data_IF_842451807379
#
_entry.id   IF_842451807379
#
_cell.length_a   1.000
_cell.length_b   1.000
_cell.length_c   1.000
_cell.angle_alpha   90.00
_cell.angle_beta   90.00
_cell.angle_gamma   90.00
#
_symmetry.space_group_name_H-M   'P 1'
#
loop_
_entity.id
_entity.type
_entity.pdbx_description
1 polymer ?
#
# COMPACT_ATOMS: atom_id res chain seq x y z
N UNK A 1 26.31 -1.19 12.14
CA UNK A 1 25.53 -2.75 10.95
C UNK A 1 24.82 -3.15 11.82
N UNK A 2 23.57 -3.04 11.71
CA UNK A 2 22.23 -3.84 11.51
C UNK A 2 20.91 -2.91 11.63
N UNK A 3 20.83 -2.13 10.96
CA UNK A 3 19.55 -1.26 10.70
C UNK A 3 18.58 -1.69 9.79
N UNK A 4 19.17 -2.67 8.71
CA UNK A 4 18.32 -3.47 8.05
C UNK A 4 17.62 -4.27 8.43
N UNK A 5 18.01 -5.80 9.15
CA UNK A 5 16.94 -6.60 9.39
C UNK A 5 15.92 -6.02 10.42
N UNK A 6 15.85 -5.24 11.93
CA UNK A 6 14.72 -5.30 12.71
C UNK A 6 14.07 -4.33 11.89
N UNK A 7 14.35 -3.60 10.98
CA UNK A 7 13.34 -2.88 10.33
C UNK A 7 11.97 -3.67 9.67
N UNK A 8 13.07 -4.13 8.69
CA UNK A 8 12.87 -5.20 7.83
C UNK A 8 11.43 -6.65 8.54
N UNK A 9 12.22 -6.57 9.58
CA UNK A 9 11.14 -7.69 10.28
C UNK A 9 10.00 -6.97 10.67
N UNK A 10 10.30 -5.75 11.60
CA UNK A 10 8.94 -4.62 12.00
C UNK A 10 8.12 -4.66 10.65
N UNK A 11 8.49 -4.21 9.43
CA UNK A 11 7.42 -3.91 8.21
C UNK A 11 7.47 -5.06 7.93
N UNK A 12 7.78 -6.49 7.94
CA UNK A 12 6.88 -7.86 7.66
C UNK A 12 6.34 -8.14 8.59
N UNK A 13 6.00 -7.97 9.85
CA UNK A 13 5.75 -7.47 11.02
C UNK A 13 3.96 -7.15 10.85
N UNK A 14 4.25 -5.45 10.23
CA UNK A 14 3.65 -4.45 10.36
C UNK A 14 2.39 -4.88 8.74
N UNK A 15 3.33 -5.79 8.14
CA UNK A 15 2.29 -6.15 6.96
C UNK A 15 1.47 -7.20 7.11
N UNK A 16 2.01 -8.44 7.99
CA UNK A 16 1.68 -9.82 8.46
C UNK A 16 0.23 -9.56 9.54
N UNK A 17 -0.09 -8.52 10.26
CA UNK A 17 -0.78 -8.25 11.33
C UNK A 17 -2.04 -7.86 10.69
N UNK A 18 -3.07 -8.34 9.57
CA UNK A 18 -4.21 -7.89 9.05
C UNK A 18 -3.96 -7.09 8.11
N UNK A 19 -3.04 -6.55 7.73
CA UNK A 19 -2.75 -5.30 6.97
C UNK A 19 -3.04 -3.99 7.40
N UNK A 20 -3.76 -4.00 8.36
CA UNK A 20 -4.31 -2.34 9.59
C UNK A 20 -3.23 -1.44 9.60
N UNK A 21 -2.79 -0.10 9.34
CA UNK A 21 -1.95 0.52 9.56
C UNK A 21 -2.04 0.85 11.33
N UNK A 22 -0.98 0.45 11.97
CA UNK A 22 -1.07 0.80 13.28
C UNK A 22 -1.93 1.76 13.72
N UNK A 23 -2.28 2.11 15.11
CA UNK A 23 -2.85 3.72 15.60
C UNK A 23 -2.08 4.50 16.04
N UNK A 24 -0.64 4.03 16.11
CA UNK A 24 0.55 4.76 16.48
C UNK A 24 1.65 4.86 15.28
N UNK A 25 1.21 4.35 14.46
CA UNK A 25 1.99 4.78 12.93
C UNK A 25 1.90 6.13 12.46
N UNK A 26 2.75 6.69 12.37
CA UNK A 26 2.93 8.33 11.62
C UNK A 26 2.79 8.43 10.28
N UNK A 27 2.53 9.50 9.82
CA UNK A 27 2.74 9.39 7.96
C UNK A 27 4.37 9.29 7.83
N UNK A 28 5.09 10.09 8.13
CA UNK A 28 6.28 10.02 8.43
C UNK A 28 7.00 8.82 8.28
N UNK A 29 6.54 7.99 9.02
CA UNK A 29 7.18 6.37 9.70
C UNK A 29 6.39 5.54 8.10
N UNK A 30 5.47 5.50 7.93
CA UNK A 30 4.88 5.28 6.44
C UNK A 30 5.75 5.66 5.38
N UNK A 31 5.83 6.60 5.55
CA UNK A 31 6.58 6.91 4.06
C UNK A 31 8.17 5.87 4.32
N UNK A 32 8.22 6.24 5.01
CA UNK A 32 9.71 4.89 5.20
C UNK A 32 9.29 3.87 4.47
N UNK A 33 8.31 3.37 5.09
CA UNK A 33 7.80 1.53 4.99
C UNK A 33 7.41 1.93 3.56
N UNK A 34 6.85 2.55 2.67
CA UNK A 34 6.55 2.87 1.80
C UNK A 34 7.60 2.76 0.13
N UNK A 35 8.81 3.79 0.96
CA UNK A 35 9.63 3.77 0.15
C UNK A 35 10.35 2.18 -0.03
N UNK A 36 10.42 1.72 1.29
CA UNK A 36 11.02 0.25 1.37
C UNK A 36 10.38 -0.76 0.74
N UNK A 37 9.12 -0.50 0.89
CA UNK A 37 8.40 -1.52 -0.14
C UNK A 37 8.16 -1.37 -2.27
N UNK A 38 8.64 -0.34 -1.93
CA UNK A 38 8.93 0.30 -3.58
C UNK A 38 10.27 -0.15 -3.95
N UNK A 39 11.00 -0.23 -3.14
CA UNK A 39 12.12 -1.17 -3.31
C UNK A 39 11.97 -2.50 -3.67
N UNK A 40 11.54 -2.82 -2.69
CA UNK A 40 11.45 -4.78 -2.29
C UNK A 40 10.59 -4.68 -3.71
N UNK A 41 10.86 -5.44 -4.79
CA UNK A 41 10.07 -6.68 -5.29
C UNK A 41 10.03 -7.82 -4.63
N UNK A 42 8.49 -8.02 -3.98
CA UNK A 42 8.07 -9.01 -3.08
C UNK A 42 7.39 -10.17 -4.65
N UNK A 43 7.95 -11.40 -4.65
CA UNK A 43 7.53 -12.12 -5.82
C UNK A 43 6.03 -12.48 -5.61
N UNK A 44 5.26 -12.16 -6.65
CA UNK A 44 3.69 -12.26 -6.46
C UNK A 44 2.87 -13.53 -6.22
N UNK A 45 3.76 -14.61 -4.95
CA UNK A 45 3.36 -15.38 -4.56
C UNK A 45 2.55 -15.27 -3.46
N UNK A 46 1.76 -14.55 -2.62
CA UNK A 46 0.74 -14.28 -1.21
C UNK A 46 -0.23 -13.61 -1.68
N UNK A 47 -1.02 -14.59 -2.36
CA UNK A 47 -2.23 -14.28 -2.21
C UNK A 47 -2.97 -15.59 -1.87
N UNK A 48 -3.26 -16.16 -0.77
CA UNK A 48 -4.16 -16.66 -0.47
C UNK A 48 -5.57 -16.50 0.18
N UNK A 49 -6.04 -16.34 -1.31
CA UNK A 49 -7.69 -15.99 -1.33
C UNK A 49 -8.48 -16.94 -2.32
N UNK A 50 -9.22 -17.86 -1.85
CA UNK A 50 -10.57 -18.58 -2.74
C UNK A 50 -11.22 -17.95 -3.90
N UNK A 51 -11.06 -18.73 -4.62
CA UNK A 51 -11.84 -17.50 -5.72
C UNK A 51 -13.09 -16.66 -6.22
N UNK A 52 -14.10 -16.81 -5.20
CA UNK A 52 -14.79 -15.83 -5.05
C UNK A 52 -14.51 -15.04 -3.99
N UNK A 53 -13.75 -14.78 -3.18
CA UNK A 53 -13.31 -13.74 -2.87
C UNK A 53 -12.19 -12.91 -3.15
N UNK A 54 -11.32 -13.85 -3.90
CA UNK A 54 -10.10 -12.97 -5.01
C UNK A 54 -11.01 -12.38 -6.21
N UNK A 55 -12.41 -12.80 -6.52
CA UNK A 55 -12.75 -11.99 -7.73
C UNK A 55 -13.19 -10.56 -7.53
N UNK A 56 -13.72 -10.16 -6.08
CA UNK A 56 -14.39 -9.06 -5.73
C UNK A 56 -13.16 -8.11 -4.89
N UNK A 57 -11.68 -8.88 -4.74
CA UNK A 57 -10.63 -8.43 -4.28
C UNK A 57 -10.68 -7.27 -5.99
N UNK A 58 -9.97 -8.40 -7.10
CA UNK A 58 -9.26 -7.98 -7.76
C UNK A 58 -10.55 -7.47 -8.88
N UNK A 59 -11.25 -7.08 -8.97
CA UNK A 59 -12.20 -6.20 -9.47
C UNK A 59 -11.81 -4.95 -8.13
N UNK A 60 -11.82 -5.22 -7.06
CA UNK A 60 -11.83 -3.47 -6.46
C UNK A 60 -10.19 -3.12 -6.65
N UNK A 61 -9.55 -3.76 -7.10
CA UNK A 61 -7.99 -3.88 -7.51
C UNK A 61 -7.81 -2.65 -9.26
N UNK A 62 -8.67 -3.11 -9.70
CA UNK A 62 -8.61 -2.97 -11.18
C UNK A 62 -9.68 -2.00 -10.90
N UNK A 63 -10.40 -1.38 -10.77
CA UNK A 63 -11.59 -0.40 -10.29
C UNK A 63 -10.37 1.01 -9.67
N UNK A 64 -9.99 0.57 -8.65
CA UNK A 64 -8.90 1.53 -7.96
C UNK A 64 -7.90 1.83 -8.80
N UNK A 65 -7.01 0.95 -9.60
CA UNK A 65 -6.06 1.38 -10.90
C UNK A 65 -7.00 2.13 -12.14
N UNK A 66 -8.01 2.06 -12.55
CA UNK A 66 -8.86 2.41 -13.39
C UNK A 66 -8.94 4.03 -13.09
N UNK A 67 -9.18 4.09 -11.92
CA UNK A 67 -9.93 5.06 -11.10
C UNK A 67 -8.74 6.46 -10.86
N UNK A 68 -7.42 5.47 -10.11
CA UNK A 68 -6.38 7.07 -10.41
C UNK A 68 -5.78 7.26 -11.45
N UNK A 69 -5.66 6.19 -12.42
CA UNK A 69 -4.92 6.72 -13.72
C UNK A 69 -6.28 7.51 -14.69
N UNK A 70 -7.30 7.73 -14.07
CA UNK A 70 -8.06 8.96 -14.35
C UNK A 70 -7.68 10.00 -13.92
N UNK A 71 -6.79 10.22 -13.03
CA UNK A 71 -5.87 11.39 -12.40
C UNK A 71 -6.56 11.62 -11.15
N UNK A 72 -7.96 10.84 -10.77
CA UNK A 72 -8.23 10.86 -9.53
C UNK A 72 -7.60 10.08 -8.15
N UNK A 73 -7.95 10.38 -7.03
CA UNK A 73 -7.74 9.42 -5.56
C UNK A 73 -8.09 8.92 -5.25
N UNK A 74 -8.14 7.34 -4.46
CA UNK A 74 -8.70 6.85 -3.96
C UNK A 74 -7.98 6.16 -2.60
N UNK A 75 -8.64 5.94 -2.15
CA UNK A 75 -8.93 5.25 -0.55
C UNK A 75 -8.60 4.18 -0.54
N UNK A 76 -7.69 3.48 0.64
CA UNK A 76 -7.65 1.78 0.76
C UNK A 76 -7.35 1.62 2.36
N UNK A 77 -7.77 0.43 2.84
CA UNK A 77 -7.88 0.77 4.71
C UNK A 77 -6.48 -0.54 4.70
N UNK A 78 -6.22 -0.88 4.05
CA UNK A 78 -4.87 -2.16 4.24
C UNK A 78 -3.65 -2.16 3.09
N UNK A 79 -2.23 -2.49 3.52
CA UNK A 79 -1.43 -2.19 3.27
C UNK A 79 -0.96 -3.29 2.19
N UNK A 80 -1.81 -4.54 1.83
CA UNK A 80 -1.84 -5.43 0.93
C UNK A 80 -2.39 -4.71 -0.11
N UNK A 81 -3.49 -3.86 0.02
CA UNK A 81 -4.16 -3.84 -1.31
C UNK A 81 -2.90 -2.36 -2.23
N UNK A 82 -2.18 -1.54 -0.95
CA UNK A 82 -1.26 -0.93 -1.76
C UNK A 82 -0.20 -1.73 -2.35
N UNK A 83 -0.06 -2.36 -1.60
CA UNK A 83 1.49 -3.54 -2.00
C UNK A 83 1.06 -4.20 -3.61
N UNK A 84 -0.71 -4.66 -3.55
CA UNK A 84 -0.59 -4.67 -4.97
C UNK A 84 -1.20 -3.65 -6.15
N UNK A 85 -1.41 -2.63 -5.50
CA UNK A 85 -1.14 -1.51 -6.36
C UNK A 85 -0.05 -1.05 -7.10
N UNK A 86 1.52 -1.22 -5.88
CA UNK A 86 2.86 -1.02 -6.53
C UNK A 86 3.59 -1.63 -7.32
N UNK A 87 2.47 -3.33 -7.89
CA UNK A 87 3.03 -4.55 -8.81
C UNK A 87 2.39 -3.61 -10.22
N UNK A 88 1.67 -2.62 -10.15
CA UNK A 88 1.54 -1.84 -11.40
C UNK A 88 1.75 -0.64 -11.83
N UNK A 89 1.80 0.01 -10.95
CA UNK A 89 2.47 1.39 -10.72
C UNK A 89 3.51 1.76 -9.83
N UNK A 90 4.13 1.04 -10.17
CA UNK A 90 5.56 1.05 -8.82
C UNK A 90 6.28 2.84 -9.00
N UNK A 91 6.26 3.13 -10.00
CA UNK A 91 6.93 4.53 -10.14
C UNK A 91 6.53 5.51 -9.68
N UNK A 92 4.84 5.50 -10.12
CA UNK A 92 4.14 6.97 -10.26
C UNK A 92 3.42 7.04 -8.61
N UNK A 93 2.84 5.61 -7.86
CA UNK A 93 2.27 5.38 -7.00
C UNK A 93 2.57 6.28 -5.84
N UNK A 94 1.95 7.03 -5.35
CA UNK A 94 1.92 7.78 -4.21
C UNK A 94 1.24 7.56 -2.87
N UNK A 95 1.52 7.39 -1.82
CA UNK A 95 0.47 7.02 -0.66
C UNK A 95 0.58 8.21 0.69
N UNK A 96 -0.63 8.42 1.14
CA UNK A 96 -0.56 9.45 2.35
C UNK A 96 -1.20 8.63 3.42
N UNK A 97 -1.05 8.35 4.71
CA UNK A 97 -1.64 8.15 5.82
C UNK A 97 -2.70 9.36 6.30
N UNK A 98 -3.48 8.94 6.28
CA UNK A 98 -4.74 9.94 6.57
C UNK A 98 -5.23 9.25 7.89
N UNK A 99 -5.31 9.99 8.81
CA UNK A 99 -5.66 9.90 10.56
C UNK A 99 -7.09 11.04 10.49
N UNK A 100 -8.10 10.50 11.23
CA UNK A 100 -9.14 11.22 11.58
C UNK A 100 -9.54 10.81 13.06
N UNK A 101 -9.85 11.61 13.38
CA UNK A 101 -10.36 11.18 15.26
C UNK A 101 -11.74 10.98 14.89
N UNK A 102 -11.64 9.07 15.42
CA UNK A 102 -12.41 8.13 15.76
C UNK A 102 -12.61 7.34 14.68
N UNK A 103 -11.81 7.09 13.83
CA UNK A 103 -11.79 6.31 12.40
C UNK A 103 -10.60 5.67 12.72
N UNK A 104 -10.52 4.33 12.29
CA UNK A 104 -9.21 3.58 11.66
C UNK A 104 -7.72 4.16 10.75
N UNK A 105 -6.62 4.34 10.69
CA UNK A 105 -6.14 4.65 9.62
C UNK A 105 -6.32 4.75 9.04
N UNK A 106 -6.15 5.69 7.50
CA UNK A 106 -6.76 4.61 6.23
C UNK A 106 -5.61 5.64 5.25
N UNK A 107 -5.32 4.81 4.22
CA UNK A 107 -4.44 5.23 2.73
C UNK A 107 -4.96 6.11 1.83
N UNK A 108 -4.69 7.02 1.92
CA UNK A 108 -4.82 7.93 0.42
C UNK A 108 -4.03 7.22 -0.94
N UNK A 109 -4.39 7.12 -2.27
CA UNK A 109 -3.58 7.12 -3.02
C UNK A 109 -3.64 7.60 -4.30
N UNK A 110 -2.65 7.95 -4.99
CA UNK A 110 -2.74 8.39 -6.45
C UNK A 110 -1.54 8.41 -7.19
N UNK A 111 -1.93 8.31 -8.48
CA UNK A 111 -0.58 8.36 -9.26
C UNK A 111 0.14 9.93 -9.26
N UNK A 112 1.50 10.38 -9.62
CA UNK A 112 2.19 11.42 -9.73
C UNK A 112 1.54 11.69 -11.00
N UNK A 113 1.59 12.89 -11.73
CA UNK A 113 1.93 13.04 -12.96
C UNK A 113 2.93 12.85 -13.40
N UNK A 114 3.63 12.15 -14.38
CA UNK A 114 5.08 12.05 -15.49
C UNK A 114 5.34 13.43 -15.48
N UNK A 115 6.18 13.66 -14.47
CA UNK A 115 6.87 14.76 -15.26
C UNK A 115 8.06 15.05 -16.10
N UNK A 116 6.91 15.42 -16.81
CA UNK A 116 7.74 15.72 -18.12
C UNK A 116 9.44 15.60 -18.19
N UNK A 117 10.36 14.48 -18.31
CA UNK A 117 11.57 14.94 -18.45
C UNK A 117 12.14 15.69 -19.83
#
# INVERSE_FOLDING_TARGET
MTISDDNEQQWVHMLSAAGKPSPNLSDAQWQLAFQFLKSHTFSSEILPCQDAEYQSYRDFIEDTLSWIRRGHTAYVFFTYQIYDLLLFEKDRLSTRLIRDEGIYPYFMVWLQKEGRK
#
